data_IF_691364620473
#
_entry.id   IF_691364620473
#
_cell.length_a   1.000
_cell.length_b   1.000
_cell.length_c   1.000
_cell.angle_alpha   90.00
_cell.angle_beta   90.00
_cell.angle_gamma   90.00
#
_symmetry.space_group_name_H-M   'P 1'
#
loop_
_entity.id
_entity.type
_entity.pdbx_description
1 polymer ?
#
# COMPACT_ATOMS: atom_id res chain seq x y z
N UNK A 1 93.41 -41.09 -22.50
CA UNK A 1 92.19 -41.10 -23.18
C UNK A 1 90.85 -40.29 -22.52
N UNK A 2 91.51 -38.44 -21.93
CA UNK A 2 91.16 -37.20 -23.14
C UNK A 2 89.54 -37.68 -23.06
N UNK A 3 88.49 -36.74 -22.96
CA UNK A 3 88.66 -35.28 -23.08
C UNK A 3 87.60 -34.89 -21.49
N UNK A 4 87.08 -33.58 -20.88
CA UNK A 4 86.74 -32.48 -20.44
C UNK A 4 85.59 -32.00 -21.56
N UNK A 5 84.61 -31.56 -21.22
CA UNK A 5 84.56 -29.97 -21.42
C UNK A 5 83.36 -29.52 -20.29
N UNK A 6 83.63 -27.96 -19.41
CA UNK A 6 82.56 -27.68 -19.26
C UNK A 6 82.39 -26.59 -20.29
N UNK A 7 81.51 -25.61 -20.09
CA UNK A 7 80.84 -24.17 -20.16
C UNK A 7 79.73 -23.98 -19.58
N UNK A 8 79.19 -22.95 -18.70
CA UNK A 8 79.47 -22.13 -18.31
C UNK A 8 78.76 -20.60 -19.48
N UNK A 9 77.61 -20.13 -19.20
CA UNK A 9 77.33 -19.17 -19.66
C UNK A 9 75.69 -18.26 -19.56
N UNK A 10 75.93 -17.28 -18.50
CA UNK A 10 74.94 -16.44 -18.15
C UNK A 10 75.40 -15.00 -18.74
N UNK A 11 75.03 -13.88 -19.42
CA UNK A 11 74.17 -13.40 -18.69
C UNK A 11 72.87 -12.46 -18.85
N UNK A 12 72.30 -11.54 -18.38
CA UNK A 12 71.67 -10.62 -18.37
C UNK A 12 69.88 -10.16 -18.41
N UNK A 13 69.42 -9.94 -17.69
CA UNK A 13 68.19 -8.87 -17.51
C UNK A 13 67.72 -8.35 -18.73
N UNK A 14 66.13 -7.81 -18.60
CA UNK A 14 65.41 -6.33 -18.60
C UNK A 14 64.51 -6.47 -18.15
N UNK A 15 64.20 -5.65 -17.70
CA UNK A 15 62.68 -5.07 -16.92
C UNK A 15 61.98 -4.37 -17.09
N UNK A 16 60.66 -4.68 -16.78
CA UNK A 16 59.15 -3.73 -16.80
C UNK A 16 58.56 -4.32 -16.22
N UNK A 17 57.71 -3.69 -14.91
CA UNK A 17 56.45 -2.58 -14.83
C UNK A 17 55.29 -3.22 -15.57
N UNK A 18 54.48 -3.24 -14.29
CA UNK A 18 53.06 -2.87 -14.36
C UNK A 18 51.94 -3.45 -14.93
N UNK A 19 50.94 -3.66 -14.31
CA UNK A 19 49.63 -4.50 -14.77
C UNK A 19 48.82 -4.62 -13.65
N UNK A 20 48.19 -3.71 -12.60
CA UNK A 20 46.92 -4.07 -11.65
C UNK A 20 45.51 -5.10 -12.47
N UNK A 21 44.91 -5.94 -12.08
CA UNK A 21 43.49 -6.66 -12.13
C UNK A 21 43.40 -7.59 -11.23
N UNK A 22 42.06 -7.08 -10.64
CA UNK A 22 41.59 -7.31 -9.21
C UNK A 22 40.61 -8.73 -10.19
N UNK A 23 40.25 -9.18 -8.80
CA UNK A 23 39.73 -10.63 -9.17
C UNK A 23 38.87 -11.03 -8.00
N UNK A 24 38.39 -10.79 -6.98
CA UNK A 24 37.99 -11.02 -5.89
C UNK A 24 37.37 -12.68 -6.06
N UNK A 25 37.61 -13.51 -5.30
CA UNK A 25 37.14 -14.98 -4.91
C UNK A 25 36.84 -14.89 -3.55
N UNK A 26 35.40 -14.36 -2.96
CA UNK A 26 35.14 -14.73 -1.64
C UNK A 26 34.44 -16.42 -1.39
N UNK A 27 34.93 -16.80 -0.55
CA UNK A 27 34.53 -17.89 0.81
C UNK A 27 34.01 -17.18 1.75
N UNK A 28 32.76 -17.90 1.53
CA UNK A 28 31.59 -17.84 3.09
C UNK A 28 32.26 -18.58 4.34
N UNK A 29 32.19 -18.29 5.05
CA UNK A 29 32.29 -19.25 6.74
C UNK A 29 31.52 -18.78 7.26
N UNK A 30 30.43 -19.75 7.29
CA UNK A 30 29.58 -19.78 8.43
C UNK A 30 30.26 -19.87 9.80
N UNK A 31 28.96 -19.65 10.74
CA UNK A 31 29.01 -19.75 12.12
C UNK A 31 27.54 -19.37 12.27
N UNK A 32 26.83 -20.66 12.87
CA UNK A 32 25.71 -21.03 13.45
C UNK A 32 26.06 -21.44 15.30
N UNK A 33 25.54 -20.91 15.42
CA UNK A 33 24.89 -21.52 17.09
C UNK A 33 24.11 -20.41 18.13
N UNK A 34 22.56 -20.89 18.64
CA UNK A 34 22.45 -20.46 19.65
C UNK A 34 21.01 -19.69 19.83
N UNK A 35 20.09 -20.92 19.71
CA UNK A 35 18.44 -20.44 19.87
C UNK A 35 18.52 -20.14 21.33
N UNK A 36 17.14 -19.41 22.18
CA UNK A 36 16.17 -19.63 22.96
C UNK A 36 14.89 -19.06 22.44
N UNK A 37 14.01 -19.70 22.51
CA UNK A 37 12.83 -19.55 23.59
C UNK A 37 12.28 -17.80 22.78
N UNK A 38 10.83 -18.01 22.45
CA UNK A 38 10.09 -18.40 22.92
C UNK A 38 8.75 -17.64 23.64
N UNK A 39 7.84 -16.98 22.65
CA UNK A 39 6.52 -16.27 23.20
C UNK A 39 5.68 -15.63 21.94
N UNK A 40 4.96 -16.85 21.75
CA UNK A 40 3.92 -16.16 21.25
C UNK A 40 2.75 -15.51 21.63
N UNK A 41 2.40 -14.50 21.16
CA UNK A 41 1.41 -13.43 21.13
C UNK A 41 -0.03 -14.00 20.46
N UNK A 42 -0.64 -15.17 19.61
CA UNK A 42 -1.87 -14.97 19.16
C UNK A 42 -2.98 -14.31 19.80
N UNK A 43 -3.49 -13.41 19.20
CA UNK A 43 -5.05 -12.76 19.44
C UNK A 43 -6.21 -13.61 18.22
N UNK A 44 -6.61 -14.39 18.67
CA UNK A 44 -7.85 -14.92 17.79
C UNK A 44 -8.63 -15.00 18.95
N UNK A 45 -10.43 -14.66 18.50
CA UNK A 45 -11.37 -14.20 19.21
C UNK A 45 -11.82 -12.91 18.96
N UNK A 46 -12.99 -12.88 18.38
CA UNK A 46 -14.05 -13.92 17.84
C UNK A 46 -15.42 -13.06 17.75
N UNK A 47 -16.20 -13.12 16.64
CA UNK A 47 -17.41 -12.87 17.14
C UNK A 47 -18.66 -11.59 16.87
N UNK A 48 -19.18 -11.19 15.82
CA UNK A 48 -20.91 -10.68 16.61
C UNK A 48 -21.06 -9.29 15.23
N UNK A 49 -22.12 -9.88 15.00
CA UNK A 49 -22.79 -8.39 14.46
C UNK A 49 -23.49 -8.27 12.86
N UNK A 50 -24.10 -9.18 11.68
CA UNK A 50 -24.38 -8.34 10.85
C UNK A 50 -25.32 -7.23 10.88
N UNK A 51 -25.42 -6.21 10.58
CA UNK A 51 -26.56 -5.28 10.36
C UNK A 51 -26.60 -4.34 8.76
N UNK A 52 -27.27 -5.23 7.94
CA UNK A 52 -27.90 -4.75 6.87
C UNK A 52 -28.49 -3.47 6.79
N UNK A 53 -28.17 -2.22 6.54
CA UNK A 53 -29.37 -1.39 6.72
C UNK A 53 -29.64 -1.03 5.43
N UNK A 54 -30.59 -1.79 4.72
CA UNK A 54 -31.30 -1.21 3.89
C UNK A 54 -32.59 -0.32 4.07
N UNK A 55 -32.85 0.41 3.87
CA UNK A 55 -33.35 1.39 4.01
C UNK A 55 -34.15 2.29 2.83
N UNK A 56 -34.71 1.59 2.07
CA UNK A 56 -36.06 2.81 0.61
C UNK A 56 -36.77 3.15 1.35
N UNK A 57 -37.06 4.66 1.15
CA UNK A 57 -38.14 5.26 1.58
C UNK A 57 -38.60 6.02 0.15
N UNK A 58 -39.65 5.01 -0.61
CA UNK A 58 -40.25 5.73 -1.84
C UNK A 58 -41.83 5.86 -1.49
N UNK A 59 -41.87 7.34 -1.16
CA UNK A 59 -43.07 7.67 -0.94
C UNK A 59 -44.10 7.64 -1.72
N UNK A 60 -44.52 6.78 -2.27
CA UNK A 60 -46.01 6.60 -3.17
C UNK A 60 -47.52 7.26 -2.41
N UNK A 61 -48.29 8.38 -2.73
CA UNK A 61 -48.79 8.63 -2.07
C UNK A 61 -50.34 7.98 -3.65
N UNK A 62 -50.49 6.86 -2.69
CA UNK A 62 -51.70 6.27 -4.07
C UNK A 62 -53.19 5.84 -2.90
N UNK A 63 -53.79 6.62 -2.77
CA UNK A 63 -55.23 5.85 -1.47
C UNK A 63 -56.67 6.46 -2.76
N UNK A 64 -56.60 4.98 -3.04
CA UNK A 64 -58.13 4.81 -4.01
C UNK A 64 -58.99 4.42 -2.69
N UNK A 65 -59.85 4.91 -1.94
CA UNK A 65 -60.80 4.50 -1.14
C UNK A 65 -62.12 4.71 -1.30
N UNK A 66 -62.72 4.11 -1.93
CA UNK A 66 -63.73 3.24 -1.17
C UNK A 66 -64.80 3.36 -0.19
N UNK A 67 -65.91 3.97 -0.97
CA UNK A 67 -67.22 3.98 -0.28
C UNK A 67 -68.06 3.78 -1.16
N UNK A 68 -69.08 2.79 -1.77
CA UNK A 68 -70.33 2.27 -2.22
C UNK A 68 -71.39 2.55 -1.52
N UNK A 69 -71.92 3.73 -1.67
CA UNK A 69 -73.21 4.13 -0.99
C UNK A 69 -74.44 3.82 -2.06
N UNK A 70 -75.23 2.35 -1.72
CA UNK A 70 -76.47 1.92 -2.02
C UNK A 70 -77.23 2.03 -1.12
N UNK A 71 -78.41 3.25 -1.88
CA UNK A 71 -79.42 3.72 -1.22
C UNK A 71 -80.39 3.63 -1.97
N UNK A 72 -81.17 2.39 -2.08
CA UNK A 72 -82.36 2.13 -2.94
C UNK A 72 -83.62 3.23 -2.17
N UNK A 73 -84.28 3.59 -2.72
CA UNK A 73 -85.90 4.21 -2.59
C UNK A 73 -86.51 4.15 -4.01
N UNK A 74 -87.45 2.98 -3.70
CA UNK A 74 -88.31 2.71 -4.97
C UNK A 74 -89.82 2.90 -4.82
N UNK A 75 -90.73 3.26 -5.10
CA UNK A 75 -92.08 3.47 -4.73
C UNK A 75 -92.86 5.18 -5.75
N UNK A 76 -93.04 4.86 -6.86
CA UNK A 76 -94.19 4.51 -7.25
C UNK A 76 -95.55 5.80 -7.66
N UNK A 77 -95.69 6.09 -8.81
CA UNK A 77 -96.61 6.81 -9.72
C UNK A 77 -97.03 6.93 -10.64
N UNK A 78 -97.45 6.05 -11.38
CA UNK A 78 -97.93 6.18 -12.97
C UNK A 78 -99.52 7.12 -13.46
N UNK A 79 -98.81 7.52 -13.93
CA UNK A 79 -100.41 8.29 -15.05
C UNK A 79 -100.95 9.63 -14.47
N UNK A 80 -101.30 10.36 -15.04
CA UNK A 80 -101.76 10.61 -16.57
C UNK A 80 -101.72 11.87 -17.33
N UNK A 81 -101.69 12.20 -18.61
CA UNK A 81 -101.53 13.02 -19.40
C UNK A 81 -102.25 14.51 -19.34
N UNK A 82 -101.97 15.24 -19.20
CA UNK A 82 -102.74 16.82 -19.39
C UNK A 82 -101.90 17.91 -19.12
N UNK A 83 -101.97 18.79 -20.78
CA UNK A 83 -101.86 20.06 -20.37
C UNK A 83 -100.32 21.01 -20.61
N UNK A 84 -99.96 21.07 -21.39
CA UNK A 84 -98.51 22.21 -21.88
C UNK A 84 -98.88 23.49 -21.61
N UNK A 85 -99.13 24.21 -20.38
CA UNK A 85 -99.27 24.99 -20.14
C UNK A 85 -98.53 25.76 -18.70
N UNK A 86 -98.20 25.09 -17.54
CA UNK A 86 -98.30 25.16 -16.55
C UNK A 86 -96.62 24.74 -16.22
N UNK A 87 -95.97 24.33 -17.12
CA UNK A 87 -94.45 23.93 -17.01
C UNK A 87 -93.12 25.31 -16.71
N UNK A 88 -93.72 25.95 -18.02
CA UNK A 88 -92.48 27.38 -17.50
C UNK A 88 -92.66 28.02 -16.39
N UNK A 89 -93.98 28.53 -15.37
CA UNK A 89 -94.00 29.42 -14.05
C UNK A 89 -93.34 27.96 -13.47
N UNK A 90 -93.81 27.15 -13.30
CA UNK A 90 -93.10 25.94 -12.37
C UNK A 90 -91.31 25.65 -13.04
N UNK A 91 -90.94 25.59 -13.82
CA UNK A 91 -89.79 25.79 -14.41
C UNK A 91 -89.11 26.97 -13.30
N UNK A 92 -89.49 28.19 -13.52
CA UNK A 92 -89.14 29.37 -13.31
C UNK A 92 -88.80 29.46 -11.63
N UNK A 93 -90.30 28.89 -10.86
CA UNK A 93 -90.23 28.36 -9.62
C UNK A 93 -89.62 27.95 -9.30
N UNK A 94 -89.21 26.43 -9.70
CA UNK A 94 -87.80 25.94 -9.43
C UNK A 94 -86.62 26.14 -9.59
N UNK A 95 -86.19 26.98 -10.83
CA UNK A 95 -85.15 27.88 -10.72
C UNK A 95 -85.16 29.13 -9.59
N UNK A 96 -85.69 29.83 -9.55
CA UNK A 96 -85.82 30.50 -8.57
C UNK A 96 -85.43 30.13 -7.21
N UNK A 97 -86.16 28.83 -6.57
CA UNK A 97 -86.01 28.35 -5.92
C UNK A 97 -84.37 27.85 -5.65
N UNK A 98 -83.94 27.20 -6.67
CA UNK A 98 -82.19 26.82 -6.29
C UNK A 98 -81.51 27.72 -6.40
N UNK A 99 -81.75 29.35 -6.89
CA UNK A 99 -81.16 30.92 -6.61
C UNK A 99 -81.55 31.02 -5.62
N UNK A 100 -82.37 30.67 -4.84
CA UNK A 100 -82.12 30.87 -3.11
C UNK A 100 -81.75 30.40 -2.46
N UNK A 101 -81.83 28.91 -2.82
CA UNK A 101 -80.88 27.84 -2.07
C UNK A 101 -79.87 28.06 -2.23
N UNK A 102 -78.93 28.31 -3.65
CA UNK A 102 -77.86 29.38 -4.33
C UNK A 102 -77.18 29.96 -2.85
N UNK A 103 -77.90 30.82 -2.96
CA UNK A 103 -78.17 32.36 -2.42
C UNK A 103 -77.68 32.13 -1.19
N UNK A 104 -78.55 31.28 -0.55
CA UNK A 104 -78.40 30.94 1.07
C UNK A 104 -77.04 30.05 1.59
N UNK A 105 -76.43 29.23 0.08
CA UNK A 105 -75.37 28.59 0.59
C UNK A 105 -74.22 29.33 0.24
N UNK A 106 -74.34 30.48 -0.41
CA UNK A 106 -73.70 31.57 -0.53
C UNK A 106 -73.69 32.24 0.48
N UNK A 107 -74.29 32.62 1.14
CA UNK A 107 -74.24 33.52 2.64
C UNK A 107 -73.41 32.41 3.69
N UNK A 108 -73.73 31.30 3.91
CA UNK A 108 -73.42 30.35 5.00
C UNK A 108 -72.06 29.99 4.70
N UNK A 109 -71.66 29.83 3.17
CA UNK A 109 -70.13 30.10 2.92
C UNK A 109 -69.34 31.48 3.63
N UNK A 110 -70.11 32.21 3.12
CA UNK A 110 -69.46 33.93 3.42
C UNK A 110 -69.56 33.86 5.07
N UNK A 111 -69.97 33.64 5.55
CA UNK A 111 -70.16 33.82 7.50
C UNK A 111 -69.28 32.30 7.46
N UNK A 112 -68.95 30.87 7.18
CA UNK A 112 -68.04 29.86 7.88
C UNK A 112 -66.57 30.96 6.86
N UNK A 113 -66.58 31.63 5.70
CA UNK A 113 -65.05 32.12 5.48
C UNK A 113 -64.71 33.10 6.54
N UNK A 114 -65.72 33.91 6.81
CA UNK A 114 -65.40 35.04 8.00
C UNK A 114 -64.93 34.48 9.22
N UNK A 115 -65.45 33.63 9.88
CA UNK A 115 -65.19 32.76 11.13
C UNK A 115 -63.91 32.10 10.78
N UNK A 116 -63.40 31.63 9.60
CA UNK A 116 -62.09 30.78 9.47
C UNK A 116 -61.06 32.06 9.36
N UNK A 117 -61.32 33.04 8.71
CA UNK A 117 -60.78 34.32 8.62
C UNK A 117 -60.23 34.54 10.22
N UNK A 118 -60.86 34.63 11.07
CA UNK A 118 -61.02 34.85 12.47
C UNK A 118 -60.30 34.13 13.33
N UNK A 119 -60.19 32.83 13.15
CA UNK A 119 -59.72 31.81 13.81
C UNK A 119 -58.69 31.91 12.86
N UNK A 120 -57.92 31.86 11.92
CA UNK A 120 -56.30 32.05 11.52
C UNK A 120 -55.74 33.79 11.99
N UNK A 121 -56.82 34.46 12.06
CA UNK A 121 -56.21 35.88 12.49
C UNK A 121 -55.94 35.92 14.49
N UNK A 122 -56.65 35.09 15.21
CA UNK A 122 -56.49 34.22 16.59
C UNK A 122 -55.38 33.81 16.56
N UNK A 123 -55.10 32.76 15.64
CA UNK A 123 -53.94 31.48 15.74
C UNK A 123 -53.10 32.72 15.55
N UNK A 124 -52.55 33.04 14.25
CA UNK A 124 -51.54 34.33 14.26
C UNK A 124 -50.94 35.26 15.09
N UNK A 125 -52.19 35.98 15.85
CA UNK A 125 -52.23 36.90 17.12
C UNK A 125 -51.20 35.51 18.62
N UNK A 126 -51.94 34.31 18.57
CA UNK A 126 -51.59 33.71 19.62
C UNK A 126 -50.28 32.72 19.39
N UNK A 127 -49.76 32.38 18.30
CA UNK A 127 -48.45 31.75 17.72
C UNK A 127 -47.87 32.36 16.86
N UNK A 128 -48.10 33.78 16.66
CA UNK A 128 -47.39 34.49 15.83
C UNK A 128 -45.79 34.34 15.92
N UNK A 129 -44.77 34.81 15.19
CA UNK A 129 -43.28 34.65 15.82
C UNK A 129 -43.00 35.21 16.83
N UNK A 130 -43.72 36.76 17.37
CA UNK A 130 -43.03 37.17 18.49
C UNK A 130 -44.15 37.30 19.63
N UNK A 131 -44.95 36.78 19.75
CA UNK A 131 -46.09 36.70 20.92
C UNK A 131 -45.87 35.51 21.51
N UNK A 132 -45.11 35.01 22.56
CA UNK A 132 -44.89 34.58 23.78
C UNK A 132 -45.50 33.38 24.33
N UNK A 133 -45.36 32.13 23.29
CA UNK A 133 -44.87 30.63 23.59
C UNK A 133 -43.89 31.05 24.50
N UNK A 134 -43.55 30.87 25.72
CA UNK A 134 -42.57 30.41 26.62
C UNK A 134 -41.96 29.05 25.91
N UNK A 135 -40.87 29.12 25.02
CA UNK A 135 -40.17 27.74 24.93
C UNK A 135 -39.88 27.39 23.18
N UNK A 136 -40.48 28.20 21.97
CA UNK A 136 -40.50 28.31 20.81
C UNK A 136 -39.48 29.41 20.23
N UNK A 137 -38.47 30.62 21.31
CA UNK A 137 -37.54 30.60 20.55
C UNK A 137 -36.28 30.41 21.65
N UNK A 138 -36.13 29.04 21.64
CA UNK A 138 -34.79 28.51 22.31
C UNK A 138 -33.36 29.26 21.94
N UNK A 139 -33.54 30.57 22.80
CA UNK A 139 -31.75 30.93 22.84
C UNK A 139 -30.42 30.08 22.20
N UNK A 140 -30.60 29.65 21.05
CA UNK A 140 -29.40 28.42 21.22
C UNK A 140 -27.97 29.18 21.54
N UNK A 141 -28.28 30.77 21.45
CA UNK A 141 -27.05 31.62 21.27
C UNK A 141 -26.06 31.03 22.78
N UNK A 142 -26.51 30.37 23.83
CA UNK A 142 -25.77 29.77 24.77
C UNK A 142 -24.39 28.58 24.47
N UNK A 143 -25.07 27.62 23.21
CA UNK A 143 -24.76 26.90 22.90
C UNK A 143 -23.22 27.10 21.81
N UNK A 144 -23.46 27.91 21.35
CA UNK A 144 -22.17 28.49 20.35
C UNK A 144 -21.28 28.60 21.15
N UNK A 145 -20.71 29.37 21.88
CA UNK A 145 -19.63 29.21 22.74
C UNK A 145 -19.07 28.01 23.24
N UNK A 146 -19.65 26.98 23.98
CA UNK A 146 -19.64 25.66 23.94
C UNK A 146 -19.34 24.83 22.89
N UNK A 147 -19.76 25.24 22.04
CA UNK A 147 -19.40 24.31 20.66
C UNK A 147 -18.71 24.42 20.24
N UNK A 148 -18.16 25.58 19.73
CA UNK A 148 -16.40 26.50 19.61
C UNK A 148 -15.44 26.22 20.83
N UNK A 149 -15.38 26.08 21.89
CA UNK A 149 -15.06 25.37 22.82
C UNK A 149 -13.93 24.05 22.42
N UNK A 150 -15.61 23.73 22.47
CA UNK A 150 -15.14 22.06 21.90
C UNK A 150 -13.96 22.02 20.60
N UNK A 151 -14.98 22.89 19.67
CA UNK A 151 -14.19 22.81 18.15
C UNK A 151 -12.35 23.16 18.31
N UNK A 152 -12.52 24.21 19.28
CA UNK A 152 -11.14 24.17 19.66
C UNK A 152 -10.29 23.16 20.23
N UNK A 153 -11.17 22.58 21.17
CA UNK A 153 -10.11 21.35 21.50
C UNK A 153 -10.01 20.29 20.80
N UNK A 154 -10.79 19.97 19.83
CA UNK A 154 -10.62 18.97 18.72
C UNK A 154 -9.66 19.47 17.99
N UNK A 155 -9.57 20.67 17.48
CA UNK A 155 -7.90 21.31 16.91
C UNK A 155 -7.00 21.24 17.33
N UNK A 156 -6.99 22.07 18.76
CA UNK A 156 -5.66 21.49 19.94
C UNK A 156 -5.58 19.66 19.95
N UNK A 157 -6.44 18.84 20.08
CA UNK A 157 -5.98 17.45 20.10
C UNK A 157 -5.38 17.04 18.92
N UNK A 158 -5.96 17.62 18.00
CA UNK A 158 -5.56 17.15 16.42
C UNK A 158 -4.02 17.97 16.47
N UNK A 159 -3.82 18.65 16.52
CA UNK A 159 -2.58 19.24 16.04
C UNK A 159 -1.15 18.71 17.09
N UNK A 160 -1.55 18.64 18.15
CA UNK A 160 -1.28 17.50 19.50
C UNK A 160 -0.64 16.16 18.45
N UNK A 161 -1.87 15.65 18.46
CA UNK A 161 -1.85 14.42 17.46
C UNK A 161 -0.48 14.05 16.77
N UNK A 162 -0.72 15.50 15.80
CA UNK A 162 0.32 15.39 14.77
C UNK A 162 1.81 15.61 15.02
N UNK A 163 1.67 16.39 16.02
CA UNK A 163 3.55 16.64 17.15
C UNK A 163 3.86 14.98 17.56
N UNK A 164 2.97 14.53 18.12
CA UNK A 164 3.27 12.98 18.75
C UNK A 164 3.63 12.31 17.08
N UNK A 165 3.26 12.22 16.81
CA UNK A 165 3.00 11.79 14.84
C UNK A 165 4.69 12.10 14.78
N UNK A 166 4.55 13.00 14.39
CA UNK A 166 6.49 13.40 14.26
C UNK A 166 8.00 13.53 15.45
N UNK A 167 7.30 13.48 16.33
CA UNK A 167 8.24 12.67 17.12
C UNK A 167 8.47 11.66 17.31
N UNK A 168 7.22 10.72 16.91
CA UNK A 168 7.30 9.16 17.05
C UNK A 168 8.12 8.58 15.79
N UNK A 169 7.93 9.81 14.55
CA UNK A 169 8.73 9.50 13.37
C UNK A 169 10.03 9.80 13.49
N UNK A 170 10.54 11.31 14.26
CA UNK A 170 12.22 11.40 14.43
C UNK A 170 12.68 10.35 15.01
N UNK A 171 12.06 9.58 16.40
CA UNK A 171 12.57 8.68 17.39
C UNK A 171 13.05 7.53 16.38
N UNK A 172 12.16 6.88 15.30
CA UNK A 172 12.54 6.18 14.66
C UNK A 172 13.26 6.04 13.84
N UNK A 173 13.42 7.24 12.82
CA UNK A 173 14.48 7.70 12.05
C UNK A 173 15.82 7.68 12.97
N UNK A 174 16.18 8.25 14.28
CA UNK A 174 17.03 8.45 14.95
C UNK A 174 17.60 6.70 15.23
N UNK A 175 16.65 6.04 15.82
CA UNK A 175 16.85 4.37 15.92
C UNK A 175 17.45 3.42 15.06
N UNK A 176 16.74 3.95 14.12
CA UNK A 176 17.31 2.81 12.41
C UNK A 176 18.48 3.50 12.20
N UNK A 177 18.92 5.09 12.42
CA UNK A 177 20.34 5.61 12.35
C UNK A 177 21.02 4.87 13.29
N UNK A 178 20.90 4.61 14.58
CA UNK A 178 22.02 3.92 15.40
C UNK A 178 21.84 2.62 14.63
N UNK A 179 20.56 1.67 14.21
CA UNK A 179 21.36 0.41 14.03
C UNK A 179 22.36 -0.02 12.95
N UNK A 180 22.20 1.07 12.32
CA UNK A 180 22.88 1.23 10.90
C UNK A 180 24.32 1.09 11.28
N UNK A 181 24.46 2.37 11.89
CA UNK A 181 25.99 2.42 12.36
C UNK A 181 26.39 1.27 13.60
N UNK A 182 25.65 0.93 14.30
CA UNK A 182 25.76 -0.57 15.48
C UNK A 182 26.38 -1.55 14.25
N UNK A 183 25.13 -1.67 13.14
CA UNK A 183 25.56 -2.87 12.62
C UNK A 183 27.04 -2.83 11.58
N UNK A 184 27.55 -1.26 10.96
CA UNK A 184 28.38 -1.33 10.81
C UNK A 184 29.88 -1.20 11.19
N UNK A 185 29.77 -0.83 12.35
CA UNK A 185 30.67 -0.95 13.37
C UNK A 185 31.04 -2.15 14.21
N UNK A 186 29.71 -3.15 14.26
CA UNK A 186 30.11 -4.53 14.32
C UNK A 186 30.70 -5.45 13.21
N UNK A 187 29.98 -5.06 12.06
CA UNK A 187 31.39 -5.64 10.68
C UNK A 187 32.52 -4.94 10.76
N UNK A 188 32.35 -3.97 11.13
CA UNK A 188 34.13 -3.30 11.09
C UNK A 188 34.95 -3.94 12.01
N UNK A 189 34.30 -4.02 12.94
CA UNK A 189 35.03 -4.90 14.25
C UNK A 189 35.21 -6.72 14.21
N UNK A 190 33.89 -7.19 13.70
CA UNK A 190 34.70 -8.42 12.98
C UNK A 190 35.19 -8.47 12.14
N UNK A 191 35.50 -8.31 10.96
CA UNK A 191 36.74 -7.71 9.93
C UNK A 191 38.09 -7.49 10.68
N UNK A 192 38.18 -6.73 11.36
CA UNK A 192 39.27 -6.82 12.40
C UNK A 192 39.41 -7.43 12.99
N UNK A 193 38.99 -8.29 13.88
CA UNK A 193 39.02 -9.66 14.31
C UNK A 193 39.49 -10.97 13.96
N UNK A 194 38.93 -10.94 12.45
CA UNK A 194 39.70 -11.81 11.75
C UNK A 194 40.74 -11.50 11.53
N UNK A 195 41.24 -10.68 10.80
CA UNK A 195 42.60 -9.75 10.27
C UNK A 195 43.26 -9.77 11.60
N UNK A 196 43.52 -10.04 13.06
CA UNK A 196 43.92 -10.15 14.07
C UNK A 196 44.29 -12.09 14.20
N UNK A 197 42.93 -12.76 14.13
CA UNK A 197 43.29 -14.22 14.43
C UNK A 197 44.54 -14.83 13.21
N UNK A 198 43.63 -13.62 12.05
CA UNK A 198 44.97 -14.00 11.04
C UNK A 198 46.45 -13.64 10.96
N UNK A 199 46.76 -12.76 11.74
CA UNK A 199 47.74 -12.42 11.98
C UNK A 199 48.79 -13.32 13.31
N UNK A 200 47.60 -14.07 13.75
CA UNK A 200 48.30 -14.87 15.09
C UNK A 200 48.49 -15.89 14.40
N UNK A 201 47.72 -16.70 13.80
CA UNK A 201 48.48 -17.43 12.94
C UNK A 201 49.49 -17.38 12.21
N UNK A 202 49.93 -16.00 11.35
CA UNK A 202 51.09 -15.66 10.71
C UNK A 202 52.40 -16.07 12.17
N UNK A 203 52.11 -15.22 13.20
CA UNK A 203 53.25 -15.50 14.22
C UNK A 203 53.58 -16.88 14.54
N UNK A 204 52.58 -17.61 14.85
CA UNK A 204 52.49 -19.05 15.19
C UNK A 204 53.18 -20.04 14.51
N UNK A 205 52.67 -19.76 12.97
CA UNK A 205 53.84 -20.11 11.99
C UNK A 205 55.49 -19.51 11.96
N UNK A 206 55.42 -18.49 12.18
CA UNK A 206 57.03 -18.13 12.18
C UNK A 206 57.42 -18.07 13.34
N UNK A 207 56.99 -18.46 14.54
CA UNK A 207 57.60 -19.10 15.38
C UNK A 207 57.88 -20.67 15.03
N UNK A 208 57.16 -21.18 14.39
CA UNK A 208 57.34 -22.50 14.25
C UNK A 208 58.55 -22.78 13.66
N UNK A 209 58.62 -21.79 12.31
CA UNK A 209 59.76 -21.92 11.12
C UNK A 209 61.43 -21.43 11.99
N UNK A 210 60.61 -20.04 12.77
CA UNK A 210 62.07 -19.42 14.01
C UNK A 210 62.99 -20.97 14.54
N UNK A 211 61.82 -21.61 15.28
CA UNK A 211 61.87 -22.78 15.88
C UNK A 211 63.13 -23.68 15.19
N UNK A 212 62.49 -24.52 14.14
CA UNK A 212 63.17 -25.46 12.89
C UNK A 212 64.43 -24.84 12.65
N UNK A 213 64.80 -23.45 12.33
CA UNK A 213 65.72 -22.67 12.02
C UNK A 213 66.95 -22.90 13.00
N UNK A 214 66.46 -22.63 14.24
CA UNK A 214 67.34 -22.67 15.67
C UNK A 214 67.95 -23.86 15.66
N UNK A 215 67.13 -25.16 15.59
CA UNK A 215 67.17 -26.44 15.60
C UNK A 215 68.40 -27.34 14.14
N UNK A 216 67.77 -26.46 13.87
CA UNK A 216 69.13 -26.72 11.83
C UNK A 216 70.29 -26.19 12.54
N UNK A 217 70.53 -24.56 13.01
CA UNK A 217 71.96 -24.09 13.41
C UNK A 217 72.21 -25.04 14.64
N UNK A 218 71.71 -25.53 15.38
CA UNK A 218 72.41 -26.08 16.43
C UNK A 218 72.49 -27.42 16.16
N UNK A 219 71.91 -28.21 15.46
CA UNK A 219 72.37 -29.63 14.54
C UNK A 219 73.46 -29.35 14.01
N UNK A 220 74.36 -27.90 13.06
CA UNK A 220 75.43 -27.73 12.21
C UNK A 220 76.29 -27.55 13.23
N UNK A 221 76.02 -26.73 14.28
CA UNK A 221 77.13 -26.33 15.75
C UNK A 221 77.60 -27.48 16.18
N UNK A 222 76.77 -28.78 16.13
CA UNK A 222 76.86 -29.88 16.69
C UNK A 222 77.81 -30.70 15.71
N UNK A 223 77.37 -31.20 14.59
CA UNK A 223 78.22 -31.50 13.69
C UNK A 223 80.06 -30.81 13.31
N UNK A 224 79.51 -29.10 13.00
CA UNK A 224 81.33 -28.24 13.49
C UNK A 224 81.91 -28.60 14.83
N UNK A 225 81.60 -29.32 15.83
CA UNK A 225 82.13 -29.71 17.27
C UNK A 225 82.78 -30.80 16.81
N UNK A 226 82.28 -31.81 16.13
CA UNK A 226 82.18 -32.72 16.40
C UNK A 226 83.58 -33.39 15.00
N UNK A 227 82.78 -32.52 13.98
CA UNK A 227 84.18 -32.34 13.10
C UNK A 227 85.89 -32.09 13.90
N UNK A 228 85.58 -30.54 14.42
CA UNK A 228 86.57 -30.14 15.00
C UNK A 228 87.78 -31.33 16.06
N UNK A 229 86.50 -32.08 17.03
CA UNK A 229 87.15 -33.13 17.79
C UNK A 229 87.78 -34.37 17.41
N UNK A 230 86.94 -34.31 16.02
CA UNK A 230 87.88 -35.68 15.43
C UNK A 230 88.97 -35.07 14.54
N UNK A 231 89.34 -34.34 14.26
CA UNK A 231 90.42 -33.19 13.96
C UNK A 231 91.85 -33.52 14.54
N UNK A 232 90.97 -32.39 15.48
CA UNK A 232 91.73 -32.84 16.46
C UNK A 232 92.60 -34.38 17.43
N UNK A 233 92.04 -35.31 17.68
CA UNK A 233 91.74 -36.68 17.50
C UNK A 233 92.44 -37.19 16.80
N UNK A 234 92.68 -36.98 15.11
CA UNK A 234 93.21 -37.30 14.41
C UNK A 234 94.62 -36.62 14.34
N UNK A 235 94.95 -35.35 14.78
CA UNK A 235 96.03 -34.67 14.46
C UNK A 235 97.08 -35.65 16.45
N UNK A 236 96.37 -36.00 17.12
CA UNK A 236 96.81 -36.38 18.35
C UNK A 236 97.13 -37.52 18.45
N UNK A 237 96.37 -38.51 17.40
CA UNK A 237 96.46 -39.67 17.08
C UNK A 237 97.80 -39.73 16.16
N UNK A 238 97.92 -38.17 15.11
CA UNK A 238 99.07 -38.42 14.17
C UNK A 238 100.46 -38.09 15.25
N UNK A 239 100.26 -37.34 16.13
CA UNK A 239 101.14 -37.19 17.15
C UNK A 239 101.35 -38.39 17.90
N UNK A 240 100.87 -38.77 18.14
CA UNK A 240 101.10 -40.00 18.98
C UNK A 240 101.30 -41.25 17.99
N UNK A 241 101.13 -41.10 16.79
CA UNK A 241 101.61 -42.12 15.93
C UNK A 241 103.17 -41.90 15.38
N UNK A 242 103.60 -40.25 15.71
CA UNK A 242 104.70 -40.37 14.72
C UNK A 242 105.50 -40.38 16.04
N UNK A 243 105.32 -40.94 17.13
CA UNK A 243 106.59 -41.78 18.46
C UNK A 243 106.13 -43.23 18.64
N UNK A 244 105.64 -43.55 17.51
CA UNK A 244 105.54 -45.47 17.80
C UNK A 244 106.19 -46.19 16.59
N UNK A 245 107.52 -46.24 16.61
CA UNK A 245 108.19 -47.17 15.96
C UNK A 245 108.27 -48.51 16.86
N UNK A 246 106.98 -48.86 16.95
CA UNK A 246 106.92 -49.98 17.62
C UNK A 246 107.12 -51.57 17.03
N UNK A 247 108.38 -51.99 17.07
CA UNK A 247 108.76 -53.15 16.67
C UNK A 247 107.86 -54.48 17.40
N UNK A 248 107.22 -55.31 16.70
CA UNK A 248 106.27 -56.36 16.88
C UNK A 248 107.01 -57.60 17.15
N UNK A 249 107.68 -57.85 18.30
CA UNK A 249 108.35 -59.02 18.41
C UNK A 249 107.12 -60.13 19.08
N UNK A 250 107.21 -60.99 18.06
CA UNK A 250 106.36 -62.00 18.04
C UNK A 250 107.04 -63.08 19.69
N UNK A 251 105.92 -62.74 20.48
CA UNK A 251 105.65 -63.99 21.48
C UNK A 251 104.94 -64.38 21.59
N UNK A 252 104.88 -65.80 20.83
CA UNK A 252 103.79 -67.02 20.34
C UNK A 252 103.17 -67.56 22.05
N UNK A 253 102.46 -66.57 22.69
CA UNK A 253 101.17 -67.18 23.44
C UNK A 253 100.53 -68.57 23.12
N UNK A 254 100.81 -69.06 23.98
CA UNK A 254 100.37 -71.02 23.50
C UNK A 254 98.83 -71.12 22.78
N UNK A 255 98.61 -71.35 22.18
CA UNK A 255 97.69 -71.25 20.96
C UNK A 255 96.19 -71.02 21.64
N UNK A 256 95.72 -70.21 21.60
CA UNK A 256 94.36 -69.65 21.32
C UNK A 256 93.64 -70.92 20.99
N UNK A 257 92.28 -71.17 21.46
CA UNK A 257 91.84 -72.60 20.70
C UNK A 257 91.12 -71.43 20.26
N UNK A 258 91.51 -71.92 18.56
CA UNK A 258 90.67 -71.22 17.72
C UNK A 258 89.19 -71.53 17.38
N UNK A 259 88.59 -72.60 17.92
CA UNK A 259 87.64 -73.13 17.84
C UNK A 259 86.26 -72.62 18.77
N UNK A 260 87.53 -72.26 19.71
CA UNK A 260 86.62 -71.13 21.18
C UNK A 260 86.85 -69.91 20.74
N UNK A 261 87.67 -69.17 20.29
CA UNK A 261 87.35 -67.90 19.42
C UNK A 261 86.09 -67.85 18.54
N UNK A 262 86.34 -68.80 17.09
CA UNK A 262 85.32 -68.79 16.30
C UNK A 262 83.67 -69.32 16.94
N UNK A 263 84.17 -70.05 17.76
CA UNK A 263 82.40 -69.97 18.51
C UNK A 263 81.96 -69.05 19.39
N UNK A 264 82.71 -68.11 19.68
CA UNK A 264 82.50 -67.13 20.48
C UNK A 264 82.67 -65.91 19.58
N UNK A 265 82.73 -65.80 18.56
CA UNK A 265 82.75 -65.09 16.98
C UNK A 265 81.08 -65.29 16.38
N UNK A 266 80.60 -66.99 16.43
CA UNK A 266 79.68 -66.99 16.05
C UNK A 266 78.51 -66.86 16.63
N UNK A 267 78.90 -67.06 17.66
CA UNK A 267 77.97 -66.59 19.14
C UNK A 267 77.36 -64.86 19.04
N UNK A 268 78.49 -64.42 18.81
CA UNK A 268 78.22 -62.58 18.83
C UNK A 268 77.41 -62.53 17.58
N UNK A 269 77.75 -63.19 16.34
CA UNK A 269 76.84 -62.89 15.11
C UNK A 269 75.27 -63.43 15.11
N UNK A 270 75.54 -64.72 16.29
CA UNK A 270 74.23 -64.88 15.77
C UNK A 270 72.92 -63.90 17.27
N UNK A 271 74.00 -63.53 17.85
CA UNK A 271 72.81 -62.44 19.25
C UNK A 271 72.86 -61.42 17.81
N UNK A 272 73.64 -60.88 17.26
CA UNK A 272 73.45 -59.40 16.69
C UNK A 272 72.81 -59.78 14.97
N UNK A 273 72.56 -61.31 14.71
CA UNK A 273 71.43 -61.51 13.62
C UNK A 273 69.93 -61.55 14.24
N UNK A 274 69.54 -62.31 15.26
CA UNK A 274 68.85 -62.54 16.44
C UNK A 274 68.14 -60.84 16.83
N UNK A 275 69.17 -60.02 17.26
CA UNK A 275 69.34 -59.05 17.82
C UNK A 275 68.54 -57.94 16.25
N UNK A 276 69.48 -57.98 15.41
CA UNK A 276 68.47 -57.08 14.15
C UNK A 276 67.23 -58.06 13.67
N UNK A 277 67.36 -58.94 13.64
CA UNK A 277 65.31 -59.59 13.28
C UNK A 277 64.49 -58.77 14.08
N UNK A 278 65.09 -58.67 15.38
CA UNK A 278 63.87 -58.36 16.56
C UNK A 278 63.44 -57.02 15.96
N UNK A 279 64.22 -56.24 16.07
CA UNK A 279 64.45 -54.82 15.53
C UNK A 279 63.85 -53.93 14.19
N UNK A 280 64.05 -55.36 13.39
CA UNK A 280 63.76 -55.23 11.90
C UNK A 280 61.99 -55.22 12.03
N UNK A 281 61.94 -56.41 12.79
CA UNK A 281 60.19 -56.51 13.69
C UNK A 281 59.51 -55.85 14.15
N UNK A 282 60.32 -55.13 14.87
CA UNK A 282 59.79 -53.85 15.59
C UNK A 282 59.63 -53.30 14.91
N UNK A 283 60.71 -52.25 14.18
CA UNK A 283 60.53 -51.41 12.64
C UNK A 283 59.06 -51.88 12.25
N UNK A 284 59.23 -52.77 11.43
CA UNK A 284 57.82 -53.10 10.76
C UNK A 284 56.63 -53.39 11.19
N UNK A 285 56.69 -53.48 12.54
CA UNK A 285 55.18 -53.32 13.56
C UNK A 285 54.90 -51.62 13.56
N UNK A 286 55.93 -51.42 14.13
CA UNK A 286 55.96 -49.62 14.43
C UNK A 286 55.38 -48.86 13.19
N UNK A 287 55.88 -49.17 12.19
CA UNK A 287 55.66 -48.58 10.73
C UNK A 287 54.47 -48.88 10.42
N UNK A 288 53.67 -50.34 10.62
CA UNK A 288 52.42 -50.82 10.57
C UNK A 288 51.19 -50.33 10.80
N UNK A 289 51.81 -50.08 12.43
CA UNK A 289 50.72 -49.15 13.39
C UNK A 289 50.75 -48.01 12.97
N UNK A 290 51.75 -47.37 12.74
CA UNK A 290 51.91 -46.04 12.43
C UNK A 290 50.44 -45.68 11.15
N UNK A 291 50.74 -46.54 10.07
CA UNK A 291 50.16 -46.28 8.41
C UNK A 291 48.86 -46.92 8.69
N UNK A 292 48.38 -47.66 9.72
CA UNK A 292 46.92 -48.35 10.67
C UNK A 292 46.11 -46.98 10.65
N UNK A 293 47.23 -46.76 11.63
CA UNK A 293 46.29 -45.04 12.79
C UNK A 293 45.88 -44.07 11.20
N UNK A 294 47.19 -43.73 10.69
CA UNK A 294 46.77 -42.58 9.34
C UNK A 294 45.67 -43.07 8.47
N UNK A 295 45.33 -44.58 8.15
CA UNK A 295 43.94 -45.22 7.64
C UNK A 295 43.15 -45.08 8.07
N UNK A 296 42.80 -44.80 9.55
CA UNK A 296 41.82 -44.84 10.42
C UNK A 296 41.15 -43.46 10.20
N UNK A 297 42.65 -42.60 10.61
CA UNK A 297 42.20 -40.96 10.65
C UNK A 297 41.63 -40.15 9.14
N UNK A 298 42.45 -40.58 8.74
CA UNK A 298 41.85 -40.60 6.99
C UNK A 298 40.44 -40.86 6.53
N UNK A 299 40.31 -42.09 6.62
CA UNK A 299 38.56 -42.91 6.32
C UNK A 299 37.46 -41.81 7.63
N UNK A 300 37.82 -41.59 8.62
CA UNK A 300 37.19 -41.02 9.85
C UNK A 300 37.07 -39.27 9.29
N UNK A 301 37.74 -38.76 9.05
CA UNK A 301 37.68 -37.09 8.03
C UNK A 301 36.85 -37.28 6.71
N UNK A 302 37.46 -38.65 5.68
CA UNK A 302 37.00 -38.66 4.77
C UNK A 302 35.19 -38.95 4.95
N UNK A 303 34.78 -40.04 5.89
CA UNK A 303 33.45 -39.79 6.91
C UNK A 303 32.76 -38.44 6.83
N UNK A 304 33.43 -38.03 7.72
CA UNK A 304 33.08 -36.69 8.19
C UNK A 304 32.78 -35.66 7.19
N UNK A 305 33.90 -35.22 6.29
CA UNK A 305 33.19 -34.36 4.72
C UNK A 305 32.67 -35.35 4.49
N UNK A 306 32.59 -36.53 4.07
CA UNK A 306 31.23 -36.97 2.81
C UNK A 306 29.67 -36.80 3.95
N UNK A 307 29.52 -36.63 5.10
CA UNK A 307 28.45 -36.05 5.49
C UNK A 307 27.94 -34.87 5.77
N UNK A 308 29.24 -34.01 5.97
CA UNK A 308 29.10 -32.82 5.99
C UNK A 308 28.62 -32.21 4.74
N UNK A 309 28.82 -32.48 3.23
CA UNK A 309 28.66 -32.40 1.95
C UNK A 309 26.99 -32.68 1.63
N UNK A 310 26.81 -34.18 2.52
CA UNK A 310 25.26 -34.22 2.28
C UNK A 310 24.37 -33.15 3.29
N UNK A 311 24.79 -33.43 3.92
CA UNK A 311 23.63 -32.14 4.96
C UNK A 311 24.23 -30.43 3.97
N UNK A 312 25.13 -30.32 3.99
CA UNK A 312 25.22 -29.03 2.95
C UNK A 312 24.22 -29.23 1.47
N UNK A 313 24.09 -30.32 1.02
CA UNK A 313 23.52 -30.33 -0.23
C UNK A 313 21.82 -30.39 -0.03
N UNK A 314 21.51 -30.96 1.36
CA UNK A 314 20.04 -31.12 1.99
C UNK A 314 19.62 -29.40 2.32
N UNK A 315 20.61 -28.99 3.11
CA UNK A 315 20.12 -27.32 3.29
C UNK A 315 19.98 -26.58 1.99
N UNK A 316 20.93 -26.89 1.08
CA UNK A 316 20.71 -25.87 -0.82
C UNK A 316 19.49 -26.61 -0.88
N UNK A 317 18.60 -27.81 -1.07
CA UNK A 317 17.78 -27.87 -1.31
C UNK A 317 16.38 -27.45 -1.41
N UNK A 318 16.90 -27.31 0.79
CA UNK A 318 15.62 -26.64 1.19
C UNK A 318 15.69 -25.69 1.28
N UNK A 319 16.61 -24.74 0.99
CA UNK A 319 16.72 -23.39 0.61
C UNK A 319 16.15 -23.38 -0.60
N UNK A 320 16.54 -23.92 -1.83
CA UNK A 320 15.99 -23.95 -3.10
C UNK A 320 14.65 -23.97 -2.77
N UNK A 321 14.37 -24.81 -2.49
CA UNK A 321 12.83 -25.03 -1.93
C UNK A 321 12.05 -23.82 -1.80
N UNK A 322 12.37 -23.29 -0.18
CA UNK A 322 11.98 -21.75 0.03
C UNK A 322 11.81 -21.17 -0.92
N UNK A 323 13.26 -20.90 -1.48
CA UNK A 323 13.37 -19.49 -2.64
C UNK A 323 11.78 -19.85 -3.62
N UNK A 324 11.59 -20.87 -4.17
CA UNK A 324 11.06 -21.04 -4.92
C UNK A 324 9.41 -20.91 -4.32
N UNK A 325 8.92 -21.30 -3.26
CA UNK A 325 7.99 -20.91 -2.51
C UNK A 325 7.95 -19.79 -2.32
N UNK A 326 8.66 -18.74 -1.89
CA UNK A 326 8.55 -17.78 -1.86
C UNK A 326 8.30 -16.60 -3.28
N UNK A 327 9.01 -17.35 -4.57
CA UNK A 327 8.67 -16.28 -5.67
C UNK A 327 7.08 -16.87 -6.32
N UNK A 328 6.51 -18.34 -5.78
CA UNK A 328 4.96 -18.70 -6.24
C UNK A 328 4.23 -17.56 -5.50
N UNK A 329 4.50 -16.89 -4.27
CA UNK A 329 3.96 -16.49 -3.17
C UNK A 329 3.78 -15.12 -3.58
N UNK A 330 5.18 -14.49 -4.04
CA UNK A 330 5.42 -13.00 -4.77
C UNK A 330 4.62 -12.88 -6.18
N UNK A 331 4.71 -13.83 -6.90
CA UNK A 331 3.67 -13.74 -8.45
C UNK A 331 2.41 -13.94 -7.81
N UNK A 332 1.95 -15.19 -6.85
CA UNK A 332 0.25 -14.50 -6.74
C UNK A 332 -0.13 -13.85 -5.68
N UNK A 333 0.44 -12.24 -5.04
CA UNK A 333 0.32 -11.42 -5.02
C UNK A 333 0.53 -10.28 -6.07
N UNK A 334 1.27 -10.50 -6.80
CA UNK A 334 1.63 -9.34 -8.08
C UNK A 334 0.11 -9.94 -8.92
N UNK A 335 -0.80 -11.02 -8.88
CA UNK A 335 -1.61 -11.43 -9.87
C UNK A 335 -2.69 -11.12 -9.00
N UNK A 336 -2.71 -10.60 -7.39
CA UNK A 336 -3.82 -10.00 -6.99
C UNK A 336 -3.89 -8.85 -7.14
N UNK A 337 -2.77 -8.37 -6.82
CA UNK A 337 -2.64 -6.87 -6.90
C UNK A 337 -3.33 -6.16 -8.32
N UNK A 338 -2.80 -6.72 -9.50
CA UNK A 338 -3.29 -6.33 -10.75
C UNK A 338 -4.65 -6.44 -10.70
N UNK A 339 -5.09 -7.72 -9.82
CA UNK A 339 -6.83 -7.79 -10.29
C UNK A 339 -7.45 -7.06 -9.89
N UNK A 340 -6.71 -6.58 -8.47
CA UNK A 340 -7.69 -5.52 -7.72
C UNK A 340 -7.51 -4.38 -8.29
N UNK A 341 -6.20 -3.77 -8.82
CA UNK A 341 -6.19 -2.39 -9.88
C UNK A 341 -7.35 -2.32 -10.70
N UNK A 342 -7.20 -3.55 -11.59
CA UNK A 342 -8.31 -3.97 -12.43
C UNK A 342 -9.52 -3.19 -12.42
N UNK A 343 -9.96 -4.06 -11.15
CA UNK A 343 -11.53 -4.28 -10.69
C UNK A 343 -11.78 -2.58 -10.65
N UNK A 344 -10.75 -1.94 -10.08
CA UNK A 344 -10.85 -0.63 -9.32
C UNK A 344 -11.12 0.28 -11.06
N UNK A 345 -10.01 -0.06 -11.61
CA UNK A 345 -10.41 0.84 -12.47
C UNK A 345 -11.31 0.76 -13.69
N UNK A 346 -11.89 -0.60 -13.77
CA UNK A 346 -13.47 -0.79 -14.16
C UNK A 346 -14.28 -0.23 -13.09
N UNK A 347 -14.50 -0.46 -11.79
CA UNK A 347 -15.26 0.97 -11.28
C UNK A 347 -15.40 2.34 -11.20
N UNK A 348 -14.52 2.88 -11.58
CA UNK A 348 -13.76 4.11 -11.64
C UNK A 348 -14.78 4.64 -13.26
N UNK A 349 -13.87 4.01 -14.37
CA UNK A 349 -14.93 3.50 -15.52
C UNK A 349 -16.02 3.87 -15.90
N UNK A 350 -17.15 3.05 -14.90
CA UNK A 350 -18.55 2.91 -14.55
C UNK A 350 -19.11 4.24 -14.12
N UNK A 351 -18.03 4.78 -12.94
CA UNK A 351 -18.88 6.15 -12.01
C UNK A 351 -18.82 7.02 -13.08
N UNK A 352 -17.28 7.10 -14.03
CA UNK A 352 -17.27 7.92 -14.78
C UNK A 352 -18.35 8.41 -16.14
N UNK A 353 -19.08 7.18 -16.50
CA UNK A 353 -19.62 6.86 -17.48
C UNK A 353 -20.91 7.44 -16.90
N UNK A 354 -21.52 7.15 -15.33
CA UNK A 354 -22.83 7.40 -14.91
C UNK A 354 -22.62 8.94 -14.83
N UNK A 355 -21.32 9.53 -14.55
CA UNK A 355 -21.14 11.04 -14.04
C UNK A 355 -21.57 11.64 -15.49
N UNK A 356 -21.05 11.23 -16.66
CA UNK A 356 -21.55 11.70 -17.96
C UNK A 356 -22.57 11.31 -18.53
N UNK A 357 -23.65 10.68 -17.96
CA UNK A 357 -24.88 10.45 -18.25
C UNK A 357 -25.79 11.86 -17.52
N UNK A 358 -25.17 11.41 -16.60
CA UNK A 358 -26.44 12.53 -15.57
C UNK A 358 -25.62 13.90 -15.99
N UNK A 359 -24.58 14.33 -16.75
CA UNK A 359 -24.30 15.90 -17.12
C UNK A 359 -24.83 16.22 -18.26
N UNK A 360 -25.35 14.99 -19.64
CA UNK A 360 -25.68 15.21 -20.82
C UNK A 360 -27.13 15.28 -20.29
N UNK A 361 -27.92 14.76 -19.20
CA UNK A 361 -29.56 14.77 -18.83
C UNK A 361 -29.46 16.11 -17.95
N UNK A 362 -28.23 16.83 -17.37
CA UNK A 362 -28.36 17.91 -16.74
C UNK A 362 -28.66 19.04 -17.81
N UNK A 363 -27.67 19.10 -19.19
CA UNK A 363 -27.38 19.60 -20.18
C UNK A 363 -28.69 19.69 -21.02
N UNK A 364 -29.38 18.68 -21.28
CA UNK A 364 -30.40 18.55 -22.31
C UNK A 364 -31.73 19.54 -21.14
N UNK A 365 -32.01 19.04 -20.06
CA UNK A 365 -32.99 19.79 -19.41
C UNK A 365 -32.94 20.64 -18.60
N UNK A 366 -31.26 21.62 -18.77
CA UNK A 366 -31.03 23.36 -19.28
C UNK A 366 -31.56 23.80 -20.69
N UNK A 367 -30.93 22.97 -21.52
CA UNK A 367 -31.02 23.53 -22.81
C UNK A 367 -32.73 23.71 -23.21
N UNK A 368 -33.71 22.51 -22.58
CA UNK A 368 -35.29 22.42 -22.60
C UNK A 368 -35.97 23.60 -21.59
N UNK A 369 -35.08 23.75 -21.06
CA UNK A 369 -35.85 25.04 -20.05
C UNK A 369 -35.44 26.17 -20.25
N UNK A 370 -34.29 26.65 -21.20
CA UNK A 370 -33.96 28.13 -21.99
C UNK A 370 -34.64 28.31 -23.18
N UNK A 371 -35.53 26.99 -23.66
CA UNK A 371 -36.25 27.09 -24.84
C UNK A 371 -37.58 27.37 -24.36
N UNK A 372 -38.34 26.66 -23.18
CA UNK A 372 -39.25 26.76 -22.87
C UNK A 372 -39.69 28.37 -22.39
N UNK A 373 -38.39 28.85 -21.55
CA UNK A 373 -38.40 30.24 -21.48
C UNK A 373 -38.47 31.17 -22.48
N UNK A 374 -37.62 30.82 -23.80
CA UNK A 374 -37.60 31.92 -24.78
C UNK A 374 -39.25 31.60 -25.16
N UNK A 375 -39.72 30.73 -25.62
CA UNK A 375 -41.19 29.89 -26.18
C UNK A 375 -42.12 30.81 -24.77
N UNK A 376 -42.25 31.21 -23.86
CA UNK A 376 -43.18 31.69 -22.97
C UNK A 376 -42.73 33.28 -23.02
N UNK A 377 -41.64 33.76 -23.23
CA UNK A 377 -41.22 35.39 -23.42
C UNK A 377 -42.28 35.54 -24.67
N UNK A 378 -42.00 34.77 -25.85
CA UNK A 378 -42.73 34.89 -27.22
C UNK A 378 -44.37 35.49 -26.51
N UNK A 379 -44.48 34.51 -26.06
CA UNK A 379 -45.84 34.18 -25.83
C UNK A 379 -46.48 35.61 -25.40
N UNK A 380 -45.63 35.63 -24.08
CA UNK A 380 -45.82 37.22 -23.02
C UNK A 380 -46.18 38.43 -24.14
N UNK A 381 -44.69 38.62 -24.83
CA UNK A 381 -45.40 39.82 -25.84
C UNK A 381 -46.61 39.60 -27.16
N UNK A 382 -46.95 38.51 -27.40
CA UNK A 382 -48.11 38.34 -28.35
C UNK A 382 -49.36 38.51 -27.53
N UNK A 383 -49.37 38.43 -26.23
CA UNK A 383 -50.24 38.86 -25.01
C UNK A 383 -50.65 40.03 -24.32
N UNK A 384 -48.86 40.76 -24.51
CA UNK A 384 -49.29 42.15 -24.32
C UNK A 384 -49.21 42.83 -25.27
N UNK A 385 -48.96 42.15 -26.54
CA UNK A 385 -49.58 43.25 -27.97
C UNK A 385 -51.31 43.21 -28.17
N UNK A 386 -51.80 41.78 -27.87
CA UNK A 386 -53.30 41.74 -27.65
C UNK A 386 -54.15 42.18 -26.70
N UNK A 387 -53.46 42.65 -25.45
CA UNK A 387 -54.04 43.40 -24.48
C UNK A 387 -54.42 44.70 -25.07
N UNK A 388 -53.36 45.19 -25.58
CA UNK A 388 -53.14 46.78 -26.37
C UNK A 388 -54.22 46.52 -27.35
N UNK A 389 -54.24 45.70 -28.56
CA UNK A 389 -55.56 46.02 -29.42
C UNK A 389 -56.60 45.70 -28.68
N UNK A 390 -57.32 45.00 -27.23
CA UNK A 390 -58.47 45.23 -26.58
C UNK A 390 -58.68 46.38 -26.13
N UNK A 391 -57.22 46.69 -26.01
CA UNK A 391 -58.16 48.10 -25.18
C UNK A 391 -58.04 49.18 -25.98
N UNK A 392 -57.50 49.18 -26.91
CA UNK A 392 -57.72 49.88 -28.38
C UNK A 392 -59.37 49.83 -28.68
N UNK A 393 -59.80 48.63 -28.97
CA UNK A 393 -60.85 48.45 -29.33
C UNK A 393 -62.22 48.54 -28.47
N UNK A 394 -61.93 48.62 -26.94
CA UNK A 394 -62.88 48.78 -25.55
C UNK A 394 -62.63 50.80 -25.88
N UNK A 395 -61.94 51.60 -26.41
CA UNK A 395 -61.95 52.86 -26.45
C UNK A 395 -62.94 52.99 -27.49
N UNK A 396 -62.71 52.49 -28.94
CA UNK A 396 -63.28 52.69 -29.92
C UNK A 396 -64.53 52.36 -29.73
N UNK A 397 -65.16 51.17 -29.26
CA UNK A 397 -66.59 51.03 -28.34
C UNK A 397 -67.32 51.96 -27.40
N UNK A 398 -66.31 52.60 -26.67
CA UNK A 398 -66.43 53.51 -25.17
C UNK A 398 -66.70 54.95 -26.65
N UNK A 399 -66.27 55.29 -27.38
CA UNK A 399 -66.89 56.58 -27.91
C UNK A 399 -68.27 56.49 -28.19
N UNK A 400 -69.32 57.45 -27.21
CA UNK A 400 -70.17 57.76 -27.46
C UNK A 400 -70.93 58.44 -28.89
N UNK A 401 -71.94 58.17 -29.50
CA UNK A 401 -72.29 59.00 -30.74
C UNK A 401 -71.73 59.74 -31.60
N UNK A 402 -71.12 58.96 -32.46
CA UNK A 402 -71.19 59.86 -33.68
C UNK A 402 -72.64 60.69 -34.10
N UNK A 403 -72.55 61.66 -33.30
CA UNK A 403 -74.33 62.86 -33.92
C UNK A 403 -73.85 63.27 -34.98
N UNK A 404 -74.76 63.15 -35.91
CA UNK A 404 -74.74 63.78 -37.04
C UNK A 404 -75.31 65.07 -37.04
N UNK A 405 -74.60 66.49 -37.15
CA UNK A 405 -75.75 67.69 -37.21
C UNK A 405 -75.38 67.86 -38.89
N UNK A 406 -76.58 67.59 -39.32
CA UNK A 406 -77.33 67.97 -40.15
C UNK A 406 -77.83 69.75 -40.49
N UNK A 407 -77.14 70.73 -40.82
CA UNK A 407 -77.27 72.32 -40.72
C UNK A 407 -78.12 72.18 -42.38
N UNK A 408 -79.45 71.99 -42.54
CA UNK A 408 -80.13 72.55 -43.55
C UNK A 408 -80.38 74.41 -43.54
N UNK A 409 -79.76 74.34 -44.87
CA UNK A 409 -79.91 76.33 -45.08
C UNK A 409 -80.80 76.07 -46.37
N UNK A 410 -82.11 76.83 -45.37
CA UNK A 410 -83.16 77.45 -46.66
C UNK A 410 -83.16 79.03 -46.89
N UNK A 411 -82.73 79.76 -48.36
CA UNK A 411 -82.51 80.55 -48.60
C UNK A 411 -83.79 80.69 -48.99
N UNK A 412 -84.30 81.75 -49.07
CA UNK A 412 -85.70 82.73 -50.54
C UNK A 412 -85.12 83.60 -50.78
N UNK A 413 -85.14 83.35 -52.19
CA UNK A 413 -84.48 84.66 -53.38
C UNK A 413 -85.53 84.82 -54.39
N UNK A 414 -85.69 85.71 -54.47
CA UNK A 414 -86.84 86.81 -55.58
C UNK A 414 -86.06 88.08 -55.77
N UNK A 415 -85.68 87.52 -57.62
CA UNK A 415 -85.25 88.65 -58.25
C UNK A 415 -83.58 88.59 -57.76
N UNK A 416 -82.86 87.46 -58.03
CA UNK A 416 -81.43 87.70 -58.03
C UNK A 416 -80.72 88.14 -56.29
N UNK A 417 -81.67 88.29 -55.14
CA UNK A 417 -81.60 88.71 -54.15
C UNK A 417 -81.58 87.97 -53.30
N UNK A 418 -80.80 87.73 -51.84
CA UNK A 418 -81.05 86.74 -50.92
C UNK A 418 -81.73 87.74 -49.80
N UNK A 419 -83.01 87.42 -49.63
CA UNK A 419 -83.64 88.39 -48.55
C UNK A 419 -83.97 87.74 -47.01
N UNK A 420 -83.54 86.78 -46.73
CA UNK A 420 -83.86 86.00 -45.43
C UNK A 420 -83.28 84.39 -45.72
N UNK A 421 -82.28 84.10 -44.89
CA UNK A 421 -81.66 83.09 -44.64
C UNK A 421 -81.91 81.85 -43.33
N UNK A 422 -82.60 81.01 -43.05
CA UNK A 422 -83.14 79.96 -41.78
C UNK A 422 -82.18 79.26 -42.22
N UNK A 423 -81.15 79.21 -41.04
CA UNK A 423 -80.40 77.68 -40.67
C UNK A 423 -81.23 76.74 -39.98
N UNK A 424 -81.92 76.01 -40.14
CA UNK A 424 -82.34 74.93 -39.09
C UNK A 424 -81.22 73.78 -38.56
N UNK A 425 -80.71 73.29 -37.73
CA UNK A 425 -79.92 72.11 -37.58
C UNK A 425 -81.05 71.37 -36.72
N UNK A 426 -80.63 70.43 -37.11
CA UNK A 426 -81.32 69.04 -36.57
C UNK A 426 -80.17 67.91 -36.23
N UNK A 427 -79.69 67.84 -34.91
CA UNK A 427 -78.78 66.68 -34.54
C UNK A 427 -79.65 65.51 -34.30
N UNK A 428 -79.41 64.59 -35.27
CA UNK A 428 -79.48 63.07 -34.41
C UNK A 428 -78.52 62.21 -34.09
N UNK A 429 -78.88 61.35 -33.18
CA UNK A 429 -77.78 60.21 -32.98
C UNK A 429 -77.99 59.22 -33.98
N UNK A 430 -76.34 58.81 -33.91
CA UNK A 430 -76.69 57.31 -34.68
C UNK A 430 -75.96 56.05 -34.15
#
# INVERSE_FOLDING_TARGET
MALSVRTSGAPRQLSSRSGFGGGSLRMAGSSGGGGFGGSGLGFGGGGGGGSAFGGGSGSGFGSGSGTGFGGGFGGAGAGDGGLLSGSKKETMQNLNDRLAAYLDKVRSLEDANTELERKIREWYEKSGPGTGIPGSGNDYSKYYPIIEDLRNKIINATIDNARIILQVDNARLAADDFRLKYENEVALRQSVEADINGLRRVLDELTLTRADLEMQIESLNEELAYLKKNHEEELQGIQSSAFGQVSVEMDAAPGTDLTKLLNDMRGQYEVIAEQNRKEAEAWFNEKSGELKREISTNTEQLQSGKSEITDLKRTLQSLEIELQSQLAMKKSLEDTLAETEGGYCAQLSQMQLQIGNLESQLFQVRADMERQNAEYQQLLDIKSRLEMEIETYRRLLDDPTKTRKIKTIVEEVVDGKVIASHVKEVEEKI
#
